data_IF_669677852433
#
_entry.id   IF_669677852433
#
_cell.length_a   1.000
_cell.length_b   1.000
_cell.length_c   1.000
_cell.angle_alpha   90.00
_cell.angle_beta   90.00
_cell.angle_gamma   90.00
#
_symmetry.space_group_name_H-M   'P 1'
#
loop_
_entity.id
_entity.type
_entity.pdbx_description
1 polymer ?
#
# COMPACT_ATOMS: atom_id res chain seq x y z
N UNK A 1 -9.33 11.99 5.28
CA UNK A 1 -9.60 12.21 7.27
C UNK A 1 -8.70 12.12 8.28
N UNK A 2 -8.24 11.54 8.54
CA UNK A 2 -7.16 11.14 9.45
C UNK A 2 -6.14 12.36 9.74
N UNK A 3 -5.66 12.77 8.27
CA UNK A 3 -4.64 13.70 8.80
C UNK A 3 -5.21 15.33 9.13
N UNK A 4 -6.31 15.79 8.36
CA UNK A 4 -7.53 16.59 9.18
C UNK A 4 -7.65 16.72 10.56
N UNK A 5 -8.22 15.83 10.79
CA UNK A 5 -8.52 15.05 12.46
C UNK A 5 -6.89 15.48 12.99
N UNK A 6 -5.93 15.10 12.93
CA UNK A 6 -4.76 15.18 13.01
C UNK A 6 -4.25 16.48 13.75
N UNK A 7 -4.50 17.43 12.87
CA UNK A 7 -4.28 18.87 12.61
C UNK A 7 -5.47 19.40 13.46
N UNK A 8 -6.60 19.23 13.43
CA UNK A 8 -7.61 19.49 14.44
C UNK A 8 -7.40 19.28 15.72
N UNK A 9 -7.37 18.02 16.23
CA UNK A 9 -6.54 17.80 17.22
C UNK A 9 -5.81 18.45 18.11
N UNK A 10 -4.43 18.68 17.29
CA UNK A 10 -3.40 19.59 17.44
C UNK A 10 -3.86 21.10 18.15
N UNK A 11 -4.58 21.62 17.03
CA UNK A 11 -4.58 23.15 16.89
C UNK A 11 -6.55 23.45 18.35
N UNK A 12 -6.84 22.33 18.86
CA UNK A 12 -7.40 22.22 19.53
C UNK A 12 -8.72 22.69 19.28
N UNK A 13 -8.73 22.59 18.12
CA UNK A 13 -10.04 22.58 17.30
C UNK A 13 -11.45 21.73 16.55
N UNK A 14 -12.78 21.94 17.00
CA UNK A 14 -13.76 21.12 16.88
C UNK A 14 -13.92 21.08 15.49
N UNK A 15 -13.64 19.77 14.85
CA UNK A 15 -14.12 19.47 13.64
C UNK A 15 -14.59 18.20 13.12
N UNK A 16 -16.03 18.53 12.90
CA UNK A 16 -16.39 16.83 12.69
C UNK A 16 -16.25 16.79 10.59
N UNK A 17 -15.78 15.02 10.51
CA UNK A 17 -15.41 14.81 9.22
C UNK A 17 -16.60 13.43 9.01
N UNK A 18 -17.03 13.39 7.92
CA UNK A 18 -18.09 12.12 7.51
C UNK A 18 -17.04 11.66 6.15
N UNK A 19 -16.94 10.55 6.36
CA UNK A 19 -16.67 9.70 5.31
C UNK A 19 -17.43 8.76 4.58
N UNK A 20 -17.88 8.42 3.18
CA UNK A 20 -19.19 7.81 2.76
C UNK A 20 -18.43 6.62 2.02
N UNK A 21 -18.64 5.95 1.93
CA UNK A 21 -18.40 4.90 1.59
C UNK A 21 -19.68 4.09 0.94
N UNK A 22 -19.47 3.23 -0.25
CA UNK A 22 -20.67 2.28 -1.04
C UNK A 22 -20.70 1.65 -0.64
N UNK A 23 -19.68 0.80 -0.04
CA UNK A 23 -19.47 -0.63 0.61
C UNK A 23 -20.49 -0.76 1.47
N UNK A 24 -20.57 -1.98 1.89
CA UNK A 24 -21.04 -2.80 3.05
C UNK A 24 -19.66 -2.26 4.44
N UNK A 25 -18.60 -2.32 4.27
CA UNK A 25 -17.75 -1.81 4.68
C UNK A 25 -16.22 -0.70 3.92
N UNK A 26 -15.32 -0.31 4.79
CA UNK A 26 -14.80 0.57 3.85
C UNK A 26 -13.54 -0.13 3.56
N UNK A 27 -13.54 -0.43 2.22
CA UNK A 27 -12.42 -1.34 1.37
C UNK A 27 -13.16 -2.67 0.59
N UNK A 28 -14.40 -2.61 0.96
CA UNK A 28 -15.23 -3.79 0.32
C UNK A 28 -15.15 -3.37 -1.35
N UNK A 29 -15.31 -2.33 -2.09
CA UNK A 29 -15.37 -2.15 -3.00
C UNK A 29 -13.81 -2.35 -3.80
N UNK A 30 -12.81 -2.36 -2.98
CA UNK A 30 -11.01 -2.82 -3.86
C UNK A 30 -10.22 -3.59 -4.19
N UNK A 31 -10.43 -3.78 -5.23
CA UNK A 31 -9.72 -5.06 -5.79
C UNK A 31 -8.44 -4.54 -6.28
N UNK A 32 -7.31 -4.44 -5.60
CA UNK A 32 -5.75 -4.21 -5.63
C UNK A 32 -4.93 -5.85 -5.60
N UNK A 33 -3.76 -6.23 -6.11
CA UNK A 33 -2.84 -6.81 -6.17
C UNK A 33 -1.32 -6.11 -5.59
N UNK A 34 -1.95 -4.97 -4.26
CA UNK A 34 -1.08 -3.95 -4.21
C UNK A 34 0.06 -4.39 -4.10
N UNK A 35 1.59 -3.55 -3.99
CA UNK A 35 2.83 -3.62 -3.62
C UNK A 35 2.70 -2.05 -3.39
N UNK A 36 3.22 -2.16 -2.20
CA UNK A 36 2.68 -0.83 -1.53
C UNK A 36 4.38 -0.31 -1.09
N UNK A 37 4.12 1.20 -1.08
CA UNK A 37 5.78 1.76 -0.18
C UNK A 37 5.06 2.56 1.03
N UNK A 38 5.40 2.20 1.86
CA UNK A 38 5.42 2.45 3.55
C UNK A 38 5.75 4.25 3.90
N UNK A 39 6.51 5.15 3.20
CA UNK A 39 6.39 6.14 3.24
C UNK A 39 5.31 7.54 3.59
N UNK A 40 4.45 7.51 2.47
CA UNK A 40 3.06 8.41 3.07
C UNK A 40 2.14 8.21 3.98
N UNK A 41 2.61 6.27 4.66
CA UNK A 41 1.88 5.95 5.73
C UNK A 41 2.68 6.02 7.24
N UNK A 42 4.09 6.51 7.11
CA UNK A 42 4.46 6.64 8.11
C UNK A 42 4.81 7.86 8.38
N UNK A 43 4.65 8.44 7.58
CA UNK A 43 4.45 10.24 7.42
C UNK A 43 2.87 10.02 7.86
N UNK A 44 2.08 9.52 7.98
CA UNK A 44 0.72 9.86 8.75
C UNK A 44 0.79 9.21 9.86
N UNK A 45 1.46 8.39 9.88
CA UNK A 45 1.21 7.38 11.12
C UNK A 45 2.84 6.94 11.38
N UNK A 46 3.24 7.41 11.86
CA UNK A 46 4.97 7.17 12.71
C UNK A 46 5.15 5.86 13.22
N UNK A 47 3.88 5.18 14.06
CA UNK A 47 3.63 4.36 15.03
C UNK A 47 3.08 3.38 14.07
N UNK A 48 2.54 2.97 12.83
CA UNK A 48 1.84 2.11 12.32
C UNK A 48 2.16 1.12 12.55
N UNK A 49 3.28 0.66 12.85
CA UNK A 49 3.85 -0.81 13.31
C UNK A 49 3.63 -1.06 14.24
N UNK A 50 3.16 -0.70 15.96
CA UNK A 50 2.67 -0.80 16.89
C UNK A 50 1.39 -0.45 16.57
N UNK A 51 0.77 -0.59 15.82
CA UNK A 51 -0.63 -0.41 15.51
C UNK A 51 -1.54 -1.46 14.40
N UNK A 52 -0.52 -2.25 14.41
CA UNK A 52 -0.98 -3.83 13.71
C UNK A 52 -1.29 -3.40 11.98
N UNK A 53 -0.72 -2.27 11.51
CA UNK A 53 -1.11 -2.08 10.58
C UNK A 53 -0.89 -3.51 9.13
N UNK A 54 -1.90 -3.77 8.23
CA UNK A 54 -1.61 -5.27 7.85
C UNK A 54 -0.77 -5.01 6.71
N UNK A 55 0.38 -4.71 7.21
CA UNK A 55 1.94 -4.47 5.94
C UNK A 55 2.44 -5.73 6.63
N UNK A 56 2.27 -6.99 6.46
CA UNK A 56 2.99 -8.14 6.84
C UNK A 56 3.76 -9.01 6.22
N UNK A 57 3.88 -8.71 4.76
CA UNK A 57 4.45 -9.54 3.47
C UNK A 57 5.37 -8.60 3.33
N UNK A 58 7.02 -8.08 3.14
CA UNK A 58 7.60 -7.71 2.75
C UNK A 58 8.46 -8.20 1.12
N UNK A 59 7.82 -7.69 0.21
CA UNK A 59 8.62 -7.80 -1.20
C UNK A 59 9.94 -8.18 -0.92
N UNK A 60 10.41 -9.56 -0.92
CA UNK A 60 11.44 -9.91 -1.16
C UNK A 60 12.18 -10.34 -2.85
N UNK A 61 11.69 -10.37 -3.90
CA UNK A 61 11.75 -10.69 -4.96
C UNK A 61 11.09 -9.90 -6.19
N UNK A 62 11.50 -9.53 -7.09
CA UNK A 62 10.95 -9.23 -8.69
C UNK A 62 11.20 -10.19 -9.61
N UNK A 63 10.09 -10.14 -10.64
CA UNK A 63 10.26 -11.22 -11.57
C UNK A 63 9.49 -10.80 -12.43
N UNK A 64 9.73 -10.68 -13.72
CA UNK A 64 9.19 -9.86 -14.98
C UNK A 64 9.15 -10.95 -16.09
N UNK A 65 8.06 -11.43 -16.52
CA UNK A 65 7.99 -12.52 -17.19
C UNK A 65 8.17 -11.98 -19.21
N UNK A 66 8.25 -12.00 -20.05
CA UNK A 66 7.58 -11.92 -21.48
C UNK A 66 6.76 -13.37 -22.01
N UNK A 67 5.75 -13.09 -22.03
CA UNK A 67 4.73 -14.38 -22.53
C UNK A 67 4.32 -14.11 -24.19
N UNK A 68 5.17 -14.90 -24.72
CA UNK A 68 5.22 -15.10 -25.99
C UNK A 68 4.32 -16.24 -26.60
N UNK A 69 3.37 -16.96 -26.17
CA UNK A 69 2.39 -17.71 -26.56
C UNK A 69 2.05 -18.23 -25.40
N UNK A 70 0.71 -19.18 -25.70
CA UNK A 70 0.03 -19.30 -24.34
C UNK A 70 0.96 -20.70 -23.63
N UNK A 71 2.28 -21.28 -24.21
CA UNK A 71 2.92 -22.50 -23.33
C UNK A 71 4.20 -22.10 -22.53
N UNK A 72 4.58 -21.12 -23.82
CA UNK A 72 6.10 -20.05 -23.35
C UNK A 72 5.77 -18.71 -22.65
N UNK A 73 7.05 -18.95 -21.48
CA UNK A 73 6.95 -17.62 -20.84
C UNK A 73 8.75 -17.46 -20.81
N UNK A 74 9.29 -16.38 -21.07
CA UNK A 74 10.58 -15.94 -21.37
C UNK A 74 10.56 -15.36 -19.71
N UNK A 75 12.07 -15.46 -18.94
CA UNK A 75 12.35 -14.75 -17.68
C UNK A 75 13.00 -13.56 -17.88
N UNK A 76 12.77 -12.08 -18.14
CA UNK A 76 13.53 -10.44 -18.51
C UNK A 76 14.45 -10.86 -17.48
N UNK A 77 15.79 -10.77 -17.51
CA UNK A 77 17.02 -10.57 -16.40
C UNK A 77 16.58 -9.19 -15.61
N UNK A 78 16.68 -8.81 -14.66
CA UNK A 78 16.30 -7.84 -13.50
C UNK A 78 16.97 -6.39 -14.32
N UNK A 79 17.93 -6.38 -14.76
CA UNK A 79 19.05 -5.81 -15.36
C UNK A 79 17.97 -4.87 -16.28
N UNK A 80 17.28 -5.72 -16.82
CA UNK A 80 17.28 -4.98 -18.68
C UNK A 80 15.21 -4.33 -18.03
N UNK A 81 14.91 -4.78 -17.04
CA UNK A 81 13.37 -4.54 -16.16
C UNK A 81 13.69 -2.95 -15.79
N UNK A 82 12.94 -2.39 -16.23
CA UNK A 82 12.72 -0.69 -16.30
C UNK A 82 12.52 -0.25 -14.41
N UNK A 83 13.33 0.82 -14.22
CA UNK A 83 13.47 0.93 -12.68
C UNK A 83 12.25 0.85 -11.87
N UNK A 84 10.72 1.62 -13.04
CA UNK A 84 10.07 2.12 -12.17
C UNK A 84 9.32 0.55 -11.37
N UNK A 85 9.41 -0.59 -12.52
CA UNK A 85 8.97 -1.90 -11.91
C UNK A 85 9.86 -2.55 -10.46
N UNK A 86 11.09 -2.10 -9.97
CA UNK A 86 11.46 -2.74 -8.97
C UNK A 86 10.83 -2.25 -7.61
N UNK A 87 10.54 -3.32 -7.09
CA UNK A 87 9.84 -2.85 -5.61
C UNK A 87 10.95 -3.25 -4.62
N UNK A 88 12.09 -4.30 -4.87
CA UNK A 88 13.17 -4.66 -4.03
C UNK A 88 14.33 -4.16 -4.36
N UNK A 89 15.53 -4.05 -3.48
CA UNK A 89 16.54 -3.27 -3.23
C UNK A 89 16.77 -1.79 -3.33
N UNK A 90 15.71 -1.19 -2.62
CA UNK A 90 15.58 -0.23 -2.39
C UNK A 90 16.01 0.83 -1.56
N UNK A 91 15.95 1.76 -1.20
CA UNK A 91 16.07 2.45 0.80
C UNK A 91 14.95 1.89 1.84
N UNK A 92 13.81 1.64 0.81
CA UNK A 92 12.53 1.32 1.36
C UNK A 92 11.86 -0.20 1.03
N UNK A 93 11.85 -0.84 2.17
CA UNK A 93 10.91 -2.25 1.58
C UNK A 93 9.44 -1.79 1.34
N UNK A 94 9.52 -2.24 0.47
CA UNK A 94 7.91 -2.44 -0.43
C UNK A 94 6.86 -3.54 0.45
N UNK A 95 5.37 -3.24 0.41
CA UNK A 95 5.14 -4.59 0.88
C UNK A 95 4.14 -4.98 0.21
N UNK A 96 3.91 -6.52 0.23
CA UNK A 96 2.94 -6.98 -0.87
C UNK A 96 1.47 -6.76 -0.12
N UNK A 97 0.20 -6.11 -0.20
CA UNK A 97 -0.81 -6.15 0.70
C UNK A 97 -2.04 -6.27 -0.23
N UNK A 98 -3.02 -6.49 0.89
CA UNK A 98 -4.74 -6.09 0.97
C UNK A 98 -4.70 -5.09 1.03
N UNK A 99 -4.54 -4.03 -0.28
CA UNK A 99 -5.39 -2.75 0.00
C UNK A 99 -6.84 -2.21 0.62
N UNK A 100 -7.77 -3.07 0.30
CA UNK A 100 -8.72 -3.16 1.11
C UNK A 100 -8.88 -3.42 2.49
N UNK A 101 -7.73 -4.14 2.96
CA UNK A 101 -7.37 -4.69 4.72
C UNK A 101 -6.72 -3.14 4.77
N UNK A 102 -5.68 -3.14 4.38
CA UNK A 102 -4.98 -1.26 4.60
C UNK A 102 -5.68 -0.38 4.79
N UNK A 103 -7.58 -0.11 3.98
CA UNK A 103 -8.43 1.16 3.93
C UNK A 103 -9.76 0.52 5.37
N UNK A 104 -9.85 -0.86 5.35
CA UNK A 104 -10.40 -1.20 6.92
C UNK A 104 -9.41 -0.43 7.84
N UNK A 105 -8.10 -0.91 8.30
CA UNK A 105 -6.98 -0.34 9.20
C UNK A 105 -7.12 1.01 9.70
N UNK A 106 -7.85 1.88 8.23
CA UNK A 106 -7.74 3.41 8.11
C UNK A 106 -8.62 4.05 8.63
N UNK A 107 -9.95 3.34 8.76
CA UNK A 107 -11.25 3.29 9.18
C UNK A 107 -11.44 3.49 10.66
#
# INVERSE_FOLDING_TARGET
PCRLMQQANEAEQELTVCVVEKGSEVGAHILSGAVFEPRALAELFPDWEERDAPLNTPAVRDDVYLLKDAEKAQKIPNALVPKSMHNTGGDLTRYVISAGNLCRWLA
#
